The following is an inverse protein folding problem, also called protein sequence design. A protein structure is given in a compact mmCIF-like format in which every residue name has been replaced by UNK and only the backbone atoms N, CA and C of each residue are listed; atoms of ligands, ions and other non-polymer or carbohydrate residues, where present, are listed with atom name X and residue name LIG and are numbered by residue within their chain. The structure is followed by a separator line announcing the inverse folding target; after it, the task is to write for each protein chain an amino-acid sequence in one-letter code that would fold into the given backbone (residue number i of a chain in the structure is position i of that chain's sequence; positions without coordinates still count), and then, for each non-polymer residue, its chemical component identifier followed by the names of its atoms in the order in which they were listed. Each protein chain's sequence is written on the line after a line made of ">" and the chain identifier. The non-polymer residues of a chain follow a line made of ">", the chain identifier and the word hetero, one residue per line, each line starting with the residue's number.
data_IF_442823593686
#
_entry.id   IF_442823593686
#
_cell.length_a   1.000
_cell.length_b   1.000
_cell.length_c   1.000
_cell.angle_alpha   90.00
_cell.angle_beta   90.00
_cell.angle_gamma   90.00
#
_symmetry.space_group_name_H-M   'P 1'
#
loop_
_entity.id
_entity.type
_entity.pdbx_description
1 polymer ?
#
# COMPACT_ATOMS: atom_id res chain seq x y z
N UNK A 1 62.18 2.89 -20.78
CA UNK A 1 61.29 1.72 -20.33
C UNK A 1 60.36 2.62 -19.46
N UNK A 2 58.76 3.31 -20.01
CA UNK A 2 57.82 3.51 -19.13
C UNK A 2 57.56 2.19 -18.35
N UNK A 3 56.50 2.45 -17.34
CA UNK A 3 55.69 3.47 -16.69
C UNK A 3 55.55 2.91 -15.05
N UNK A 4 55.51 4.06 -14.13
CA UNK A 4 55.03 3.26 -12.78
C UNK A 4 53.73 2.73 -13.05
N UNK A 5 53.20 1.94 -12.62
CA UNK A 5 52.00 1.08 -12.24
C UNK A 5 51.33 1.95 -11.19
N UNK A 6 50.90 3.30 -11.28
CA UNK A 6 50.49 3.92 -10.07
C UNK A 6 48.76 3.40 -10.37
N UNK A 7 48.33 2.34 -9.84
CA UNK A 7 47.06 1.75 -9.29
C UNK A 7 46.13 2.82 -8.73
N UNK A 8 45.33 3.22 -8.91
CA UNK A 8 44.78 4.30 -8.65
C UNK A 8 43.55 4.88 -7.66
N UNK A 9 44.41 5.77 -6.79
CA UNK A 9 44.11 6.64 -5.95
C UNK A 9 42.61 7.23 -6.19
N UNK A 10 42.63 8.18 -7.42
CA UNK A 10 41.53 8.87 -7.26
C UNK A 10 40.47 7.79 -8.25
N UNK A 11 40.38 6.69 -8.75
CA UNK A 11 39.47 5.87 -8.74
C UNK A 11 38.67 5.41 -7.44
N UNK A 12 39.32 4.71 -6.08
CA UNK A 12 38.74 4.94 -4.79
C UNK A 12 38.44 6.11 -4.76
N UNK A 13 38.85 6.69 -4.59
CA UNK A 13 38.10 8.73 -4.14
C UNK A 13 36.65 8.68 -4.87
N UNK A 14 36.71 8.62 -6.33
CA UNK A 14 35.55 8.78 -6.96
C UNK A 14 34.27 7.76 -7.06
N UNK A 15 34.72 6.36 -6.78
CA UNK A 15 33.89 5.45 -5.78
C UNK A 15 33.49 5.76 -4.56
N UNK A 16 33.86 6.34 -4.00
CA UNK A 16 33.48 6.70 -2.43
C UNK A 16 32.72 8.09 -2.37
N UNK A 17 33.22 9.04 -3.81
CA UNK A 17 32.16 10.14 -3.82
C UNK A 17 30.84 9.68 -4.31
N UNK A 18 31.01 8.77 -5.43
CA UNK A 18 29.83 8.05 -6.34
C UNK A 18 28.75 7.32 -4.92
N UNK A 19 29.76 6.35 -4.27
CA UNK A 19 28.59 6.39 -3.38
C UNK A 19 27.84 6.68 -2.35
N UNK A 20 28.75 7.82 -2.09
CA UNK A 20 27.83 8.84 -0.68
C UNK A 20 26.59 9.76 -1.41
N UNK A 21 26.97 10.00 -3.38
CA UNK A 21 26.11 10.77 -3.72
C UNK A 21 24.59 9.83 -4.00
N UNK A 22 25.12 8.67 -4.40
CA UNK A 22 23.72 7.55 -4.45
C UNK A 22 23.03 7.24 -3.01
N UNK A 23 24.05 7.36 -2.10
CA UNK A 23 23.36 7.06 -0.73
C UNK A 23 22.65 8.59 -0.08
N UNK A 24 22.61 9.52 -0.66
CA UNK A 24 22.07 10.74 -0.12
C UNK A 24 20.59 11.09 -1.12
N UNK A 25 21.17 10.74 -2.31
CA UNK A 25 20.22 10.52 -3.65
C UNK A 25 18.55 10.06 -2.93
N UNK A 26 18.93 8.88 -2.92
CA UNK A 26 18.37 7.39 -3.02
C UNK A 26 17.79 7.03 -1.72
N UNK A 27 18.41 7.70 0.06
CA UNK A 27 18.03 7.15 1.09
C UNK A 27 17.27 8.05 1.71
N UNK A 28 17.71 9.43 1.73
CA UNK A 28 16.88 10.69 2.46
C UNK A 28 15.75 10.70 2.28
N UNK A 29 15.21 10.80 0.56
CA UNK A 29 13.56 10.45 0.10
C UNK A 29 12.84 9.25 0.65
N UNK A 30 13.74 8.33 0.44
CA UNK A 30 12.89 6.64 0.75
C UNK A 30 12.94 7.23 2.33
N UNK A 31 13.15 7.14 3.02
CA UNK A 31 12.92 7.82 4.82
C UNK A 31 11.56 8.42 5.15
N UNK A 32 11.87 9.88 4.30
CA UNK A 32 11.17 10.42 4.50
C UNK A 32 9.84 10.15 4.01
N UNK A 33 9.85 9.74 3.24
CA UNK A 33 8.69 9.32 2.23
C UNK A 33 8.13 8.06 2.90
N UNK A 34 8.52 7.25 3.86
CA UNK A 34 7.78 6.25 4.90
C UNK A 34 7.50 6.68 5.37
N UNK A 35 8.26 7.70 6.13
CA UNK A 35 7.47 8.44 7.51
C UNK A 35 5.92 8.75 7.29
N UNK A 36 6.19 9.76 6.00
CA UNK A 36 4.83 10.41 5.65
C UNK A 36 3.79 9.79 5.25
N UNK A 37 3.82 8.45 4.43
CA UNK A 37 3.31 7.53 4.21
C UNK A 37 2.48 6.90 5.57
N UNK A 38 3.48 5.99 6.35
CA UNK A 38 3.06 5.86 7.74
C UNK A 38 2.36 6.81 8.30
N UNK A 39 2.13 8.13 8.43
CA UNK A 39 1.50 8.93 9.46
C UNK A 39 0.29 9.14 8.31
N UNK A 40 -0.10 9.29 7.49
CA UNK A 40 -1.30 9.43 6.12
C UNK A 40 -2.07 8.17 6.63
N UNK A 41 -1.14 6.98 6.54
CA UNK A 41 -2.11 5.60 6.45
C UNK A 41 -3.06 5.89 7.96
N UNK A 42 -1.60 6.05 9.20
CA UNK A 42 -2.90 5.71 10.31
C UNK A 42 -3.55 6.71 10.93
N UNK A 43 -3.56 8.33 10.31
CA UNK A 43 -4.66 9.20 10.01
C UNK A 43 -6.09 8.75 9.21
N UNK A 44 -5.67 8.09 7.90
CA UNK A 44 -6.78 7.66 7.43
C UNK A 44 -8.09 6.47 8.15
N UNK A 45 -6.90 5.46 9.04
CA UNK A 45 -7.65 4.29 9.43
C UNK A 45 -8.22 5.02 10.56
N UNK A 46 -7.62 6.07 11.41
CA UNK A 46 -8.17 6.96 12.49
C UNK A 46 -9.76 7.11 12.07
N UNK A 47 -9.53 8.10 10.88
CA UNK A 47 -10.92 8.97 10.50
C UNK A 47 -12.00 7.52 9.63
N UNK A 48 -11.59 6.42 9.75
CA UNK A 48 -12.05 5.64 9.19
C UNK A 48 -12.70 5.59 7.80
N UNK A 49 -11.51 5.95 6.87
CA UNK A 49 -11.97 5.98 5.82
C UNK A 49 -10.61 5.42 5.19
N UNK A 50 -9.55 4.77 5.79
CA UNK A 50 -8.53 4.16 5.28
C UNK A 50 -8.79 2.68 5.75
N UNK A 51 -7.70 1.66 4.94
CA UNK A 51 -7.84 0.16 5.02
C UNK A 51 -6.28 0.04 6.61
N UNK A 52 -6.69 -1.02 7.09
CA UNK A 52 -5.37 -1.60 8.22
C UNK A 52 -4.70 -2.08 7.16
N UNK A 53 -4.62 -2.53 6.05
CA UNK A 53 -3.71 -2.96 5.31
C UNK A 53 -2.89 -1.91 4.84
N UNK A 54 -3.13 -0.75 4.53
CA UNK A 54 -2.07 -0.27 4.42
C UNK A 54 -1.08 0.83 5.37
N UNK A 55 -2.10 0.72 6.65
CA UNK A 55 -0.72 0.83 8.02
C UNK A 55 0.07 -0.24 8.45
N UNK A 56 -0.16 -1.17 7.67
CA UNK A 56 0.11 -2.55 8.10
C UNK A 56 2.01 -2.40 7.00
N UNK A 57 1.17 -2.45 5.73
CA UNK A 57 2.41 -1.93 4.53
C UNK A 57 3.94 -1.08 4.92
N UNK A 58 2.96 0.00 5.49
CA UNK A 58 3.66 1.34 5.54
C UNK A 58 4.69 0.81 6.64
N UNK A 59 4.04 0.42 7.91
CA UNK A 59 5.00 -0.05 8.54
C UNK A 59 6.01 -1.14 8.66
N UNK A 60 6.26 -1.54 7.69
CA UNK A 60 6.83 -2.91 7.36
C UNK A 60 8.08 -2.06 6.06
N UNK A 61 7.60 -1.14 5.69
CA UNK A 61 8.36 -0.27 4.24
C UNK A 61 9.27 0.47 5.72
N UNK A 62 8.84 0.87 6.96
CA UNK A 62 9.76 1.91 8.07
C UNK A 62 10.74 0.67 8.67
N UNK A 63 10.37 -0.33 8.88
CA UNK A 63 11.44 -1.05 9.27
C UNK A 63 12.56 -1.98 8.16
N UNK A 64 12.24 -2.20 7.00
CA UNK A 64 13.09 -2.60 5.90
C UNK A 64 13.91 -1.22 5.19
N UNK A 65 13.01 0.03 5.49
CA UNK A 65 14.10 1.22 5.24
C UNK A 65 15.03 1.18 6.56
N UNK A 66 14.80 1.08 7.92
CA UNK A 66 15.47 1.05 8.89
C UNK A 66 16.78 -0.24 8.78
N UNK A 67 16.75 -0.96 7.74
CA UNK A 67 17.59 -2.37 7.75
C UNK A 67 18.89 -1.72 6.66
N UNK A 68 18.15 -1.53 5.75
CA UNK A 68 18.75 -0.85 4.67
C UNK A 68 20.05 0.13 4.98
N UNK A 69 19.21 1.61 5.83
CA UNK A 69 20.22 2.37 6.28
C UNK A 69 21.54 1.67 6.91
N UNK A 70 21.28 0.77 8.17
CA UNK A 70 22.01 -0.35 8.83
C UNK A 70 23.14 -1.36 7.84
N UNK A 71 22.58 -1.48 7.30
CA UNK A 71 23.37 -2.62 5.56
C UNK A 71 24.43 -1.35 5.27
N UNK A 72 23.83 -0.16 4.85
CA UNK A 72 24.81 0.74 3.92
C UNK A 72 25.66 1.33 5.07
N UNK A 73 25.11 1.67 5.97
CA UNK A 73 26.34 2.27 7.31
C UNK A 73 27.80 1.37 7.40
N UNK A 74 27.00 -0.32 7.61
CA UNK A 74 28.33 -0.91 7.56
C UNK A 74 29.16 -1.10 6.43
N UNK A 75 28.80 -0.69 5.14
CA UNK A 75 29.71 -0.70 4.02
C UNK A 75 30.53 0.36 4.31
N UNK A 76 30.41 1.41 5.18
CA UNK A 76 31.66 2.82 5.56
C UNK A 76 31.99 2.80 6.77
N UNK A 77 31.72 1.90 7.72
CA UNK A 77 32.30 1.66 9.05
C UNK A 77 32.96 0.65 9.57
N UNK A 78 33.52 0.68 10.11
CA UNK A 78 34.14 -0.01 11.28
C UNK A 78 33.98 -1.01 11.86
N UNK A 79 34.11 -1.72 11.35
CA UNK A 79 33.21 -3.30 12.59
C UNK A 79 33.21 -3.12 13.85
N UNK A 80 33.85 -2.66 14.75
CA UNK A 80 34.16 -2.52 15.73
C UNK A 80 33.32 -0.81 16.05
N UNK A 81 33.01 -0.23 15.22
CA UNK A 81 32.21 1.10 15.78
C UNK A 81 31.01 1.03 16.73
N UNK A 82 31.20 2.09 17.69
CA UNK A 82 30.24 2.18 19.05
C UNK A 82 28.62 2.82 18.03
N UNK A 83 29.15 3.58 17.44
CA UNK A 83 27.82 4.37 16.29
C UNK A 83 27.22 3.00 15.57
N UNK A 84 27.94 2.14 14.89
CA UNK A 84 27.36 1.00 14.55
C UNK A 84 26.46 0.07 14.90
N UNK A 85 26.79 -0.37 15.73
CA UNK A 85 25.99 -0.96 17.21
C UNK A 85 25.24 -0.33 17.48
N UNK A 86 24.91 0.75 18.30
CA UNK A 86 23.67 1.79 18.66
C UNK A 86 22.74 1.68 17.38
N UNK A 87 23.28 2.27 16.07
CA UNK A 87 22.85 1.99 14.77
C UNK A 87 21.97 0.85 14.38
N UNK A 88 22.14 -0.65 14.63
CA UNK A 88 21.61 -1.80 14.97
C UNK A 88 21.12 -2.04 15.59
N UNK A 89 21.28 -1.63 17.00
CA UNK A 89 20.14 -1.86 18.34
C UNK A 89 19.08 -0.81 17.88
N UNK A 90 19.33 0.21 17.60
CA UNK A 90 17.86 1.24 17.14
C UNK A 90 16.98 0.54 16.30
N UNK A 91 17.50 -0.41 14.86
CA UNK A 91 16.94 -0.99 13.83
C UNK A 91 16.92 -2.06 14.25
N UNK A 92 16.56 -3.02 15.39
CA UNK A 92 16.33 -3.82 15.97
C UNK A 92 14.72 -3.53 16.97
N UNK A 93 15.47 -2.27 16.98
CA UNK A 93 13.54 -1.55 18.22
C UNK A 93 12.96 -1.32 17.26
N UNK A 94 12.90 -0.65 16.04
CA UNK A 94 12.04 -0.48 14.82
C UNK A 94 11.51 -1.96 14.94
N UNK A 95 12.41 -3.00 14.19
CA UNK A 95 11.28 -3.99 13.74
C UNK A 95 10.85 -4.83 15.12
N UNK A 96 10.64 -4.22 16.24
CA UNK A 96 10.31 -5.38 17.11
C UNK A 96 8.55 -4.19 17.14
N UNK A 97 9.12 -2.89 17.40
CA UNK A 97 8.15 -1.71 17.64
C UNK A 97 6.90 -2.38 15.96
N UNK A 98 7.46 -2.55 15.09
CA UNK A 98 6.78 -2.49 13.96
C UNK A 98 6.13 -3.97 13.95
N UNK A 99 6.81 -4.76 14.57
CA UNK A 99 5.51 -5.93 15.00
C UNK A 99 4.67 -5.91 15.73
N UNK A 100 4.79 -5.10 17.08
CA UNK A 100 3.36 -4.84 17.79
C UNK A 100 2.83 -4.02 17.19
N UNK A 101 2.95 -3.23 16.51
CA UNK A 101 2.17 -2.19 15.02
C UNK A 101 1.18 -2.76 14.67
N UNK A 102 1.70 -4.14 13.49
CA UNK A 102 0.93 -5.06 12.72
C UNK A 102 0.54 -6.27 13.55
N UNK A 103 0.87 -6.58 14.68
CA UNK A 103 -0.10 -7.47 15.60
C UNK A 103 -1.46 -6.56 16.20
N UNK A 104 -1.23 -5.49 16.21
CA UNK A 104 -2.02 -4.39 16.64
C UNK A 104 -3.20 -4.14 15.93
N UNK A 105 -2.53 -4.07 14.57
CA UNK A 105 -3.09 -3.21 13.42
C UNK A 105 -4.25 -4.76 12.75
N UNK A 106 -3.61 -6.18 12.83
CA UNK A 106 -4.75 -7.08 12.79
C UNK A 106 -5.31 -7.88 13.91
N UNK A 107 -5.27 -7.46 15.07
CA UNK A 107 -6.36 -7.75 16.08
C UNK A 107 -7.62 -6.41 15.65
N UNK A 108 -7.20 -5.21 15.59
CA UNK A 108 -8.29 -4.50 15.65
C UNK A 108 -8.97 -4.89 14.17
N UNK A 109 -8.12 -5.11 12.82
CA UNK A 109 -9.35 -5.29 11.83
C UNK A 109 -9.72 -6.71 12.53
N UNK A 110 -9.64 -8.02 12.63
CA UNK A 110 -10.35 -8.70 13.62
C UNK A 110 -11.59 -8.83 14.77
N UNK A 111 -11.19 -7.58 14.99
CA UNK A 111 -12.06 -7.23 16.01
C UNK A 111 -13.42 -5.96 15.34
N UNK A 112 -12.62 -5.53 14.29
CA UNK A 112 -13.66 -5.09 14.00
C UNK A 112 -15.02 -5.85 13.13
N UNK A 113 -14.23 -7.25 12.56
CA UNK A 113 -14.85 -8.39 11.34
C UNK A 113 -15.61 -8.52 12.37
N UNK A 114 -15.36 -8.93 13.94
CA UNK A 114 -15.76 -9.76 15.21
C UNK A 114 -17.07 -8.74 15.19
N UNK A 115 -16.64 -7.20 15.18
CA UNK A 115 -18.06 -6.17 15.54
C UNK A 115 -18.78 -6.47 14.47
N UNK A 116 -18.67 -6.43 13.12
CA UNK A 116 -19.64 -6.86 12.21
C UNK A 116 -20.34 -8.34 12.67
N UNK A 117 -19.51 -9.29 13.09
CA UNK A 117 -20.73 -10.21 13.36
C UNK A 117 -21.48 -9.83 14.65
N UNK A 118 -22.77 -9.60 14.66
CA UNK A 118 -23.67 -8.96 15.69
C UNK A 118 -23.56 -10.13 16.53
N UNK A 119 -23.33 -10.21 17.60
CA UNK A 119 -23.60 -11.08 19.18
C UNK A 119 -25.33 -10.48 18.95
N UNK A 120 -25.61 -11.43 18.55
CA UNK A 120 -27.31 -10.66 18.30
C UNK A 120 -28.32 -11.28 20.48
N UNK A 121 -27.68 -11.62 21.12
CA UNK A 121 -27.85 -12.15 22.26
C UNK A 121 -27.80 -11.05 22.95
N UNK A 122 -27.61 -9.62 22.95
CA UNK A 122 -27.21 -8.78 24.07
C UNK A 122 -27.93 -7.49 23.43
N UNK A 123 -28.38 -7.54 22.40
CA UNK A 123 -29.24 -6.65 22.02
C UNK A 123 -30.98 -5.71 22.07
N UNK A 124 -31.13 -4.63 22.54
CA UNK A 124 -32.14 -4.30 22.79
C UNK A 124 -33.07 -4.31 21.42
N UNK A 125 -34.60 -4.65 21.55
CA UNK A 125 -35.74 -4.72 20.55
C UNK A 125 -35.38 -3.67 19.39
N UNK A 126 -35.57 -2.48 20.43
CA UNK A 126 -35.48 -1.06 19.45
C UNK A 126 -33.65 -0.91 18.48
N UNK A 127 -32.61 -1.51 19.08
CA UNK A 127 -31.45 -1.23 18.31
C UNK A 127 -31.47 -2.41 17.26
N UNK A 128 -31.89 -3.73 17.41
CA UNK A 128 -32.21 -4.77 16.42
C UNK A 128 -33.11 -4.49 15.35
N UNK A 129 -33.94 -3.56 15.62
CA UNK A 129 -35.01 -2.93 14.63
C UNK A 129 -34.26 -1.76 13.62
N UNK A 130 -33.74 -0.84 13.84
CA UNK A 130 -32.96 -0.15 13.83
C UNK A 130 -31.96 -0.81 12.75
N UNK A 131 -30.83 -1.50 13.28
CA UNK A 131 -29.95 -2.45 12.30
C UNK A 131 -30.53 -3.42 11.27
N UNK A 132 -31.65 -3.71 11.35
CA UNK A 132 -32.74 -4.38 10.25
C UNK A 132 -32.97 -3.04 9.44
N UNK A 133 -33.53 -2.41 9.77
CA UNK A 133 -33.68 -1.46 8.80
C UNK A 133 -32.78 -0.28 8.06
N UNK A 134 -31.18 -0.64 8.63
CA UNK A 134 -30.12 0.13 8.17
C UNK A 134 -29.46 -0.80 7.06
N UNK A 135 -29.52 -2.25 7.73
CA UNK A 135 -29.27 -3.23 6.51
C UNK A 135 -30.20 -3.74 5.31
N UNK A 136 -31.74 -3.28 5.38
CA UNK A 136 -32.45 -3.33 3.92
C UNK A 136 -32.22 -2.13 3.09
N UNK A 137 -32.45 -0.98 4.19
CA UNK A 137 -31.61 0.01 3.11
C UNK A 137 -30.52 -0.15 2.38
N UNK A 138 -29.29 -0.85 2.68
CA UNK A 138 -28.12 -0.93 2.08
C UNK A 138 -28.50 -2.27 0.84
N UNK A 139 -29.06 -2.93 1.13
CA UNK A 139 -29.97 -4.24 0.31
C UNK A 139 -30.41 -3.47 -0.67
N UNK A 140 -31.41 -2.60 -0.60
CA UNK A 140 -32.33 -1.99 -1.71
C UNK A 140 -31.19 -0.48 -2.88
N UNK A 141 -30.33 -0.01 -1.78
CA UNK A 141 -29.41 0.59 -2.91
C UNK A 141 -28.37 -0.06 -3.77
N UNK A 142 -27.92 -1.17 -3.08
CA UNK A 142 -27.02 -2.43 -3.66
C UNK A 142 -27.41 -2.89 -4.81
N UNK A 143 -29.09 -3.54 -5.31
CA UNK A 143 -29.96 -4.03 -5.78
C UNK A 143 -30.39 -2.44 -6.98
N UNK A 144 -30.45 -1.70 -6.45
CA UNK A 144 -30.47 -0.08 -7.34
C UNK A 144 -29.41 -0.67 -8.44
N UNK A 145 -27.94 -0.13 -8.21
CA UNK A 145 -26.80 -0.23 -8.42
C UNK A 145 -26.59 -0.96 -9.29
N UNK A 146 -26.90 -2.47 -8.95
CA UNK A 146 -26.97 -3.63 -9.99
C UNK A 146 -27.82 -3.79 -11.26
N UNK A 147 -29.19 -2.78 -11.05
CA UNK A 147 -29.74 -2.47 -11.62
C UNK A 147 -29.60 -1.35 -13.05
N UNK A 148 -28.89 -0.76 -12.36
CA UNK A 148 -28.08 0.64 -13.14
C UNK A 148 -27.02 0.12 -14.32
N UNK A 149 -26.42 -0.53 -13.37
CA UNK A 149 -25.23 -1.71 -14.24
C UNK A 149 -25.98 -2.23 -15.36
N UNK A 150 -26.66 -3.54 -14.86
CA UNK A 150 -27.60 -3.89 -16.24
C UNK A 150 -28.88 -3.07 -17.09
N UNK A 151 -28.91 -2.01 -16.62
CA UNK A 151 -29.52 -0.86 -18.21
C UNK A 151 -28.27 -0.40 -18.95
N UNK A 152 -27.07 -0.13 -18.21
CA UNK A 152 -25.95 0.27 -19.29
C UNK A 152 -25.42 -0.88 -20.05
N UNK A 153 -25.53 -2.27 -19.35
CA UNK A 153 -24.48 -3.60 -20.09
C UNK A 153 -25.74 -3.44 -21.29
N UNK A 154 -27.24 -3.37 -21.30
CA UNK A 154 -28.30 -3.42 -22.34
C UNK A 154 -27.86 -2.22 -23.36
N UNK A 155 -27.73 -1.40 -22.71
CA UNK A 155 -27.44 -0.08 -23.85
C UNK A 155 -26.59 -0.50 -24.34
N UNK A 156 -25.16 -0.56 -24.06
CA UNK A 156 -23.84 -1.01 -24.72
C UNK A 156 -24.17 -2.09 -25.69
N UNK A 157 -25.08 -3.20 -25.14
CA UNK A 157 -25.22 -4.53 -26.28
C UNK A 157 -25.94 -3.92 -27.71
N UNK A 158 -26.90 -3.00 -27.64
CA UNK A 158 -27.87 -2.54 -28.23
C UNK A 158 -26.91 -1.70 -28.90
N UNK A 159 -25.91 -0.99 -28.79
CA UNK A 159 -25.15 0.10 -29.40
C UNK A 159 -24.11 -0.72 -30.21
N UNK A 160 -23.68 -2.07 -29.67
CA UNK A 160 -22.74 -3.07 -30.39
C UNK A 160 -23.79 -3.45 -31.36
N UNK A 161 -24.58 -4.29 -31.51
CA UNK A 161 -25.38 -4.73 -32.57
C UNK A 161 -25.97 -3.39 -33.47
N UNK A 162 -25.89 -2.41 -33.08
CA UNK A 162 -26.13 -1.13 -34.18
C UNK A 162 -24.72 -0.60 -34.97
N UNK A 163 -24.02 -0.73 -34.58
CA UNK A 163 -22.45 -0.83 -34.72
C UNK A 163 -22.45 -1.69 -36.02
N UNK A 164 -22.66 -3.22 -35.14
CA UNK A 164 -22.59 -4.18 -36.07
C UNK A 164 -23.51 -4.28 -37.39
N UNK A 165 -24.38 -3.99 -37.70
CA UNK A 165 -25.23 -3.77 -38.12
C UNK A 165 -24.99 -2.91 -39.38
N UNK A 166 -24.53 -1.44 -38.74
CA UNK A 166 -23.75 -0.55 -39.71
C UNK A 166 -22.76 -1.01 -40.60
N UNK A 167 -21.89 -1.77 -40.00
CA UNK A 167 -20.57 -2.47 -40.49
C UNK A 167 -20.69 -3.86 -41.30
N UNK A 168 -22.29 -4.33 -40.89
CA UNK A 168 -22.17 -5.80 -41.92
C UNK A 168 -23.18 -5.49 -43.39
N UNK A 169 -23.54 -4.24 -43.50
CA UNK A 169 -23.74 -3.60 -45.17
C UNK A 169 -25.14 -4.42 -45.66
N UNK A 170 -26.46 -4.27 -45.01
CA UNK A 170 -27.48 -4.68 -45.45
C UNK A 170 -27.78 -4.03 -46.25
N UNK A 171 -27.14 -3.41 -47.13
CA UNK A 171 -27.26 -2.40 -48.83
C UNK A 171 -26.78 -2.86 -49.64
N UNK A 172 -27.21 -4.29 -50.33
CA UNK A 172 -27.21 -4.86 -51.20
C UNK A 172 -27.52 -6.50 -51.37
N UNK A 173 -28.96 -6.99 -50.94
CA UNK A 173 -29.04 -7.58 -52.30
C UNK A 173 -31.08 -7.49 -52.03
N UNK A 174 -32.06 -7.65 -53.25
CA UNK A 174 -32.49 -8.46 -53.75
C UNK A 174 -34.02 -7.97 -52.92
N UNK A 175 -34.84 -7.30 -53.44
CA UNK A 175 -36.06 -7.34 -54.57
C UNK A 175 -36.14 -5.69 -55.39
N UNK A 176 -35.93 -6.05 -56.52
CA UNK A 176 -36.56 -6.40 -57.84
C UNK A 176 -38.51 -6.65 -57.54
#
# INVERSE_FOLDING_TARGET
>A
MQGKEELPLESFTNAIIAGRRVYSRVQKPLLLLAKLSCRTAADQVVSGKGKFEEVIVASREIAASSMQLVMASRVKADKSSVKLGNLNATAKTISRLTGTVVATAENCRDKVAIAGTLDFSKLSLHYTKRMEMETLVKVLETEKQLDTERSKLSELRKHHYRLAGEIEGWEAAEMS
#
